data_IF_002747324361
#
_entry.id   IF_002747324361
#
_cell.length_a   1.000
_cell.length_b   1.000
_cell.length_c   1.000
_cell.angle_alpha   90.00
_cell.angle_beta   90.00
_cell.angle_gamma   90.00
#
_symmetry.space_group_name_H-M   'P 1'
#
loop_
_entity.id
_entity.type
_entity.pdbx_description
1 polymer ?
#
# COMPACT_ATOMS: atom_id res chain seq x y z
N UNK A 1 4.32 27.94 25.14
CA UNK A 1 5.66 28.40 25.11
C UNK A 1 6.02 29.88 26.29
N UNK A 2 7.12 29.18 27.64
CA UNK A 2 7.38 30.37 28.48
C UNK A 2 7.67 31.38 27.74
N UNK A 3 7.59 32.40 27.48
CA UNK A 3 8.63 33.63 27.55
C UNK A 3 9.28 33.91 28.70
N UNK A 4 10.92 33.37 28.45
CA UNK A 4 11.34 33.99 29.56
C UNK A 4 11.96 35.54 29.85
N UNK A 5 11.48 36.12 30.66
CA UNK A 5 11.57 37.62 31.45
C UNK A 5 12.61 37.88 31.39
N UNK A 6 13.40 38.31 30.42
CA UNK A 6 14.62 38.87 30.29
C UNK A 6 14.98 39.84 29.15
N UNK A 7 14.01 40.74 29.37
CA UNK A 7 14.40 42.18 28.36
C UNK A 7 14.89 43.02 29.18
N UNK A 8 16.21 43.36 28.00
CA UNK A 8 17.09 44.28 28.37
C UNK A 8 16.55 46.15 29.06
N UNK A 9 17.01 47.24 29.89
CA UNK A 9 16.13 47.81 30.72
C UNK A 9 15.97 48.98 29.64
N UNK A 10 16.68 49.12 28.89
CA UNK A 10 17.00 49.90 27.65
C UNK A 10 15.44 49.58 26.41
N UNK A 11 14.70 48.28 26.41
CA UNK A 11 13.58 47.88 25.87
C UNK A 11 12.49 48.26 26.65
N UNK A 12 12.35 48.92 27.60
CA UNK A 12 10.99 49.23 29.18
C UNK A 12 10.30 49.79 28.27
N UNK A 13 10.50 50.99 27.62
CA UNK A 13 9.53 51.86 26.40
C UNK A 13 8.95 51.11 25.74
N UNK A 14 9.15 50.07 25.10
CA UNK A 14 8.67 49.11 24.04
C UNK A 14 8.17 48.07 24.64
N UNK A 15 7.64 48.38 25.84
CA UNK A 15 7.22 46.67 26.29
C UNK A 15 5.98 46.29 25.89
N UNK A 16 4.61 47.86 25.54
CA UNK A 16 3.50 47.79 25.03
C UNK A 16 3.02 46.88 23.85
N UNK A 17 4.81 47.11 23.00
CA UNK A 17 4.87 46.59 21.75
C UNK A 17 5.19 45.26 21.50
N UNK A 18 6.25 44.78 22.84
CA UNK A 18 6.78 43.85 22.49
C UNK A 18 5.45 41.84 22.94
N UNK A 19 4.37 42.67 23.48
CA UNK A 19 3.44 41.78 24.54
C UNK A 19 2.55 41.28 22.96
N UNK A 20 2.68 42.16 22.10
CA UNK A 20 1.86 42.10 20.69
C UNK A 20 2.42 41.43 19.66
N UNK A 21 3.80 41.18 19.58
CA UNK A 21 4.91 40.47 18.71
C UNK A 21 4.14 39.03 18.25
N UNK A 22 3.45 38.79 17.27
CA UNK A 22 3.52 37.02 16.97
C UNK A 22 4.87 36.80 16.29
N UNK A 23 5.44 35.77 16.98
CA UNK A 23 6.71 35.25 16.53
C UNK A 23 6.13 33.75 15.78
N UNK A 24 6.63 33.24 14.11
CA UNK A 24 6.30 32.17 13.60
C UNK A 24 7.87 31.78 12.98
N UNK A 25 7.80 30.57 13.23
CA UNK A 25 8.98 29.70 12.62
C UNK A 25 8.54 29.24 11.51
N UNK A 26 8.92 29.33 10.00
CA UNK A 26 8.99 28.92 8.83
C UNK A 26 10.34 28.44 8.28
N UNK A 27 10.29 27.37 7.59
CA UNK A 27 11.23 26.64 6.74
C UNK A 27 11.11 26.61 5.39
N UNK A 28 12.02 27.38 4.52
CA UNK A 28 11.96 27.31 3.59
C UNK A 28 12.05 26.23 2.09
N UNK A 29 11.45 25.71 1.32
CA UNK A 29 10.98 24.46 1.00
C UNK A 29 11.34 24.43 -0.56
N UNK A 30 10.80 25.51 -1.13
CA UNK A 30 11.04 25.74 -2.44
C UNK A 30 11.49 26.95 -2.69
N UNK A 31 12.23 27.10 -3.99
CA UNK A 31 12.80 29.06 -4.85
C UNK A 31 11.94 28.59 -5.70
N UNK A 32 11.58 30.37 -6.23
CA UNK A 32 11.12 30.63 -7.77
C UNK A 32 12.21 31.52 -8.22
N UNK A 33 12.79 30.53 -9.04
CA UNK A 33 14.00 30.85 -10.10
C UNK A 33 13.19 31.30 -11.09
N UNK A 34 13.47 32.73 -11.50
CA UNK A 34 13.12 33.16 -13.30
C UNK A 34 14.55 33.13 -13.86
N UNK A 35 14.49 32.33 -14.92
CA UNK A 35 15.58 32.26 -16.01
C UNK A 35 14.87 32.67 -17.16
N UNK A 36 15.14 33.40 -18.66
CA UNK A 36 14.88 33.71 -19.80
C UNK A 36 13.18 33.94 -19.44
N UNK A 37 13.10 34.89 -18.60
CA UNK A 37 11.35 35.47 -18.32
C UNK A 37 10.63 34.13 -17.70
N UNK A 38 10.87 32.92 -17.63
CA UNK A 38 10.23 31.70 -17.30
C UNK A 38 10.48 31.84 -15.81
N UNK A 39 9.24 31.48 -14.99
CA UNK A 39 9.17 31.24 -13.92
C UNK A 39 9.59 29.38 -13.27
N UNK A 40 10.36 29.28 -13.03
CA UNK A 40 11.13 27.67 -12.38
C UNK A 40 10.65 27.64 -10.79
N UNK A 41 10.25 26.76 -10.52
CA UNK A 41 9.97 26.20 -9.09
C UNK A 41 11.24 24.99 -8.67
N UNK A 42 12.39 25.32 -7.90
CA UNK A 42 13.12 24.12 -7.41
C UNK A 42 12.97 24.16 -6.15
N UNK A 43 14.11 23.35 -5.79
CA UNK A 43 14.50 23.26 -4.38
C UNK A 43 15.22 23.99 -3.88
N UNK A 44 15.15 24.46 -2.32
CA UNK A 44 16.27 25.27 -1.85
C UNK A 44 16.99 25.41 -1.83
N UNK A 45 17.87 26.22 -2.25
CA UNK A 45 19.39 25.97 -2.43
C UNK A 45 20.17 26.47 -1.13
N UNK A 46 20.12 26.72 -0.14
CA UNK A 46 20.14 27.35 0.89
C UNK A 46 20.42 28.68 1.49
N UNK A 47 20.08 29.81 0.32
CA UNK A 47 20.13 31.28 0.60
C UNK A 47 19.30 31.32 1.94
N UNK A 48 19.75 32.17 2.47
CA UNK A 48 18.74 33.15 3.75
C UNK A 48 18.56 34.36 3.28
N UNK A 49 16.97 34.54 3.02
CA UNK A 49 16.42 35.76 3.46
C UNK A 49 16.76 36.92 4.23
N UNK A 50 17.47 38.12 3.40
CA UNK A 50 18.13 38.85 4.52
C UNK A 50 16.83 40.02 5.11
N UNK A 51 17.21 40.78 6.03
CA UNK A 51 16.18 41.58 7.11
C UNK A 51 15.26 42.63 6.10
N UNK A 52 15.44 42.66 4.66
CA UNK A 52 14.70 43.34 3.85
C UNK A 52 12.82 42.68 3.32
N UNK A 53 13.48 41.17 3.24
CA UNK A 53 12.84 40.23 2.76
C UNK A 53 11.00 40.59 3.68
N UNK A 54 10.38 40.55 3.07
CA UNK A 54 8.70 40.82 2.92
C UNK A 54 8.07 39.07 2.80
N UNK A 55 7.57 38.89 4.04
CA UNK A 55 6.94 37.72 4.26
C UNK A 55 5.42 37.97 4.06
N UNK A 56 4.82 37.36 3.39
CA UNK A 56 3.56 37.21 2.54
C UNK A 56 2.74 35.97 2.94
N UNK A 57 1.51 35.75 3.07
CA UNK A 57 0.76 34.59 2.65
C UNK A 57 0.16 34.24 1.60
N UNK A 58 0.07 33.49 0.99
CA UNK A 58 -0.37 32.78 0.12
C UNK A 58 -1.43 31.59 0.23
N UNK A 59 -2.15 31.43 -0.94
CA UNK A 59 -3.29 29.99 -1.06
C UNK A 59 -2.34 29.10 -1.40
N UNK A 60 -3.05 27.80 -1.24
CA UNK A 60 -2.81 26.83 -1.57
C UNK A 60 -3.38 26.97 -2.51
N UNK A 61 -4.41 27.45 -3.73
CA UNK A 61 -4.59 26.92 -5.11
C UNK A 61 -3.36 27.86 -5.80
N UNK A 62 -2.71 28.77 -5.31
CA UNK A 62 -1.33 29.46 -5.90
C UNK A 62 -0.03 28.58 -6.02
N UNK A 63 -0.04 27.64 -4.71
CA UNK A 63 0.77 27.04 -4.74
C UNK A 63 0.66 25.69 -5.48
N UNK A 64 -0.44 25.34 -5.62
CA UNK A 64 -0.73 23.87 -6.65
C UNK A 64 -0.58 24.25 -7.99
N UNK A 65 -0.83 25.58 -8.33
CA UNK A 65 -1.05 25.60 -9.66
C UNK A 65 0.48 26.25 -10.16
N UNK A 66 1.66 26.24 -9.45
CA UNK A 66 3.03 26.51 -9.35
C UNK A 66 4.17 25.46 -9.47
N UNK A 67 3.01 24.42 -8.77
CA UNK A 67 3.96 23.35 -8.96
C UNK A 67 3.12 22.19 -9.95
N UNK A 68 2.12 22.79 -10.59
CA UNK A 68 0.99 22.09 -11.84
C UNK A 68 0.46 20.41 -11.42
N UNK A 69 -0.45 21.25 -10.29
CA UNK A 69 -0.83 20.04 -9.26
C UNK A 69 -2.09 20.16 -9.76
N UNK A 70 -3.30 19.51 -10.19
CA UNK A 70 -4.39 19.46 -10.76
C UNK A 70 -4.69 18.92 -11.67
N UNK A 71 -6.08 19.12 -11.61
CA UNK A 71 -6.76 17.97 -13.29
C UNK A 71 -6.12 18.54 -14.68
N UNK A 72 -6.15 19.37 -14.42
CA UNK A 72 -6.01 20.07 -15.71
C UNK A 72 -4.34 19.70 -15.85
N UNK A 73 -3.51 19.29 -15.35
CA UNK A 73 -2.09 18.79 -15.84
C UNK A 73 -1.72 17.06 -15.69
N UNK A 74 -2.83 16.46 -15.61
CA UNK A 74 -3.17 15.48 -15.46
C UNK A 74 -3.76 14.34 -16.31
N UNK A 75 -2.89 13.60 -17.20
CA UNK A 75 -3.82 12.63 -18.23
C UNK A 75 -4.94 11.48 -17.32
N UNK A 76 -4.25 11.11 -16.43
CA UNK A 76 -4.86 10.30 -15.40
C UNK A 76 -4.99 10.98 -13.94
N UNK A 77 -5.94 12.11 -13.86
CA UNK A 77 -6.14 12.37 -12.46
C UNK A 77 -7.22 11.70 -11.49
N UNK A 78 -6.46 11.21 -10.24
CA UNK A 78 -7.07 11.30 -9.23
C UNK A 78 -7.51 12.14 -8.12
N UNK A 79 -8.95 12.00 -7.46
CA UNK A 79 -9.07 12.97 -6.86
C UNK A 79 -8.80 12.14 -5.38
N UNK A 80 -8.23 13.05 -4.34
CA UNK A 80 -7.90 12.28 -3.16
C UNK A 80 -7.96 12.98 -1.87
N UNK A 81 -8.79 14.45 -2.17
CA UNK A 81 -9.38 14.96 -1.35
C UNK A 81 -9.62 16.66 -1.57
N UNK A 82 -9.22 17.30 -0.42
CA UNK A 82 -8.88 18.68 -0.41
C UNK A 82 -7.61 19.37 0.31
N UNK A 83 -7.24 20.86 -0.16
CA UNK A 83 -6.34 21.10 1.05
C UNK A 83 -6.92 21.32 2.64
N UNK A 84 -6.20 21.11 3.49
CA UNK A 84 -7.07 21.61 4.64
C UNK A 84 -7.28 22.61 5.23
N UNK A 85 -6.44 23.46 4.40
CA UNK A 85 -6.60 25.80 4.64
C UNK A 85 -7.35 26.05 3.88
N UNK A 86 -7.68 25.68 2.50
CA UNK A 86 -8.03 26.40 1.48
C UNK A 86 -9.39 25.58 1.06
N UNK A 87 -9.92 24.52 1.36
CA UNK A 87 -10.65 23.48 1.25
C UNK A 87 -10.54 23.39 -0.84
N UNK A 88 -9.56 23.77 -1.31
CA UNK A 88 -9.51 23.32 -2.57
C UNK A 88 -9.27 22.13 -3.16
N UNK A 89 -9.87 21.54 -3.93
CA UNK A 89 -9.74 19.80 -4.21
C UNK A 89 -8.22 20.06 -4.62
N UNK A 90 -7.95 18.65 -3.77
CA UNK A 90 -6.65 17.96 -4.49
C UNK A 90 -6.36 16.69 -5.17
N UNK A 91 -5.79 16.69 -6.11
CA UNK A 91 -5.98 15.95 -7.34
C UNK A 91 -4.07 15.27 -7.31
N UNK A 92 -4.10 14.10 -7.48
CA UNK A 92 -2.94 13.07 -8.00
C UNK A 92 -2.93 12.91 -9.23
N UNK A 93 -1.62 12.86 -9.67
CA UNK A 93 -1.74 11.63 -10.65
C UNK A 93 -1.50 10.52 -10.88
N UNK A 94 -2.22 9.38 -10.97
CA UNK A 94 -2.15 7.74 -11.43
C UNK A 94 -0.67 7.74 -11.25
N UNK A 95 0.03 8.08 -12.63
CA UNK A 95 1.05 7.80 -12.98
C UNK A 95 2.47 7.95 -11.60
N UNK A 96 2.31 9.33 -11.06
CA UNK A 96 3.30 9.16 -9.81
C UNK A 96 2.82 8.46 -9.10
N UNK A 97 1.84 7.17 -8.77
CA UNK A 97 1.50 6.23 -7.91
C UNK A 97 2.76 4.72 -8.11
N UNK A 98 3.14 5.35 -9.40
CA UNK A 98 4.03 3.80 -10.27
C UNK A 98 5.45 3.15 -9.21
N UNK A 99 5.22 2.85 -7.98
CA UNK A 99 6.56 3.02 -7.18
C UNK A 99 5.75 2.50 -5.84
N UNK A 100 6.75 3.06 -4.42
CA UNK A 100 5.85 2.42 -3.42
C UNK A 100 5.43 3.63 -2.97
N UNK A 101 4.47 3.57 -2.35
CA UNK A 101 3.53 4.39 -1.68
C UNK A 101 3.24 3.89 -0.91
N UNK A 102 3.42 4.45 0.49
CA UNK A 102 3.32 3.97 2.10
C UNK A 102 2.49 5.35 2.64
N UNK A 103 1.39 4.27 3.25
CA UNK A 103 -0.18 5.32 3.97
C UNK A 103 0.24 4.60 5.44
N UNK A 104 0.45 5.39 6.64
CA UNK A 104 1.09 5.10 8.12
C UNK A 104 0.05 6.22 8.81
N UNK A 105 0.15 5.28 9.96
CA UNK A 105 -1.04 6.64 11.23
C UNK A 105 -2.18 5.46 12.33
N UNK A 106 -2.09 5.89 13.14
CA UNK A 106 -2.89 4.65 14.15
C UNK A 106 -4.03 4.70 13.43
N UNK A 107 -4.88 3.31 14.06
CA UNK A 107 -6.26 2.70 13.83
C UNK A 107 -7.14 4.06 13.37
N UNK A 108 -8.29 3.67 13.03
CA UNK A 108 -9.02 4.83 12.96
C UNK A 108 -8.65 6.42 12.58
N UNK A 109 -7.60 6.74 12.01
CA UNK A 109 -7.10 7.65 11.84
C UNK A 109 -7.79 8.45 9.81
N UNK A 110 -7.91 7.33 8.82
CA UNK A 110 -8.56 7.18 7.59
C UNK A 110 -7.69 6.75 6.85
N UNK A 111 -6.76 5.85 7.65
CA UNK A 111 -5.29 4.98 6.28
C UNK A 111 -6.82 4.32 5.06
N UNK A 112 -7.57 3.46 5.56
CA UNK A 112 -8.08 2.66 4.93
C UNK A 112 -8.92 3.28 3.54
N UNK A 113 -9.59 4.56 4.52
CA UNK A 113 -10.70 5.30 3.38
C UNK A 113 -9.88 5.75 2.47
N UNK A 114 -8.65 6.57 2.35
CA UNK A 114 -7.38 6.92 1.18
C UNK A 114 -7.06 5.97 1.27
N UNK A 115 -6.83 4.96 1.05
CA UNK A 115 -6.50 3.74 0.63
C UNK A 115 -7.34 3.20 -0.60
N UNK A 116 -8.80 2.72 -0.16
CA UNK A 116 -10.04 3.04 -0.84
C UNK A 116 -10.38 3.98 -2.41
N UNK A 117 -10.08 4.94 -1.94
CA UNK A 117 -10.04 6.72 -2.66
C UNK A 117 -8.77 6.36 -3.74
N UNK A 118 -7.69 6.15 -3.31
CA UNK A 118 -7.27 5.72 -4.41
C UNK A 118 -7.01 4.90 -5.45
N UNK A 119 -7.69 3.21 -4.79
CA UNK A 119 -7.86 2.16 -5.73
C UNK A 119 -9.11 2.56 -6.56
N UNK A 120 -10.58 2.99 -6.00
CA UNK A 120 -11.72 3.66 -6.70
C UNK A 120 -10.90 4.59 -8.33
N UNK A 121 -9.86 5.42 -7.38
CA UNK A 121 -9.36 6.77 -8.85
C UNK A 121 -8.52 5.50 -9.35
N UNK A 122 -7.68 4.99 -8.98
CA UNK A 122 -7.12 3.76 -10.37
C UNK A 122 -7.59 3.02 -11.33
N UNK A 123 -8.61 2.64 -10.27
CA UNK A 123 -10.05 1.51 -11.66
C UNK A 123 -10.64 2.59 -12.45
N UNK A 124 -10.86 3.64 -11.98
CA UNK A 124 -11.36 4.53 -12.80
C UNK A 124 -10.62 5.00 -14.19
N UNK A 125 -8.91 4.93 -14.26
CA UNK A 125 -8.20 5.54 -14.67
C UNK A 125 -7.89 4.17 -15.67
N UNK A 126 -8.25 2.75 -15.45
CA UNK A 126 -8.20 1.76 -15.99
C UNK A 126 -7.22 0.77 -15.61
N UNK A 127 -6.34 1.16 -14.37
CA UNK A 127 -5.64 -0.08 -13.61
C UNK A 127 -6.48 -1.07 -13.62
N UNK A 128 -5.63 -2.14 -13.20
CA UNK A 128 -5.52 -3.30 -12.40
C UNK A 128 -5.11 -3.46 -10.83
N UNK A 129 -5.70 -3.64 -9.80
CA UNK A 129 -5.54 -4.01 -8.61
C UNK A 129 -5.62 -5.01 -8.39
N UNK A 130 -4.46 -5.66 -7.44
CA UNK A 130 -4.94 -6.65 -6.17
C UNK A 130 -4.35 -6.49 -4.87
N UNK A 131 -5.69 -6.90 -3.91
CA UNK A 131 -5.74 -6.48 -2.62
C UNK A 131 -6.00 -7.60 -1.74
N UNK A 132 -4.73 -8.20 -0.94
CA UNK A 132 -4.66 -8.46 0.38
C UNK A 132 -5.37 -8.04 1.59
N UNK A 133 -6.61 -8.24 1.84
CA UNK A 133 -7.62 -7.99 2.62
C UNK A 133 -7.79 -8.95 3.46
N UNK A 134 -7.01 -8.17 4.51
CA UNK A 134 -7.30 -8.97 6.35
C UNK A 134 -8.50 -8.87 6.84
N UNK A 135 -9.55 -7.51 6.85
CA UNK A 135 -10.20 -6.93 7.60
C UNK A 135 -11.53 -6.79 6.51
N UNK A 136 -11.75 -7.50 5.26
CA UNK A 136 -12.84 -7.76 4.31
C UNK A 136 -13.54 -6.09 4.44
N UNK A 137 -12.53 -5.23 4.14
CA UNK A 137 -12.71 -3.76 3.95
C UNK A 137 -13.09 -3.00 2.66
N UNK A 138 -13.07 -4.13 1.58
CA UNK A 138 -12.56 -3.59 0.33
C UNK A 138 -14.09 -3.85 -0.80
N UNK A 139 -14.87 -5.40 -0.81
CA UNK A 139 -15.63 -6.32 -0.93
C UNK A 139 -16.88 -5.02 -0.91
N UNK A 140 -17.18 -4.76 -0.07
CA UNK A 140 -18.54 -3.43 0.26
C UNK A 140 -18.71 -2.61 -1.08
N UNK A 141 -17.41 -1.80 -1.61
CA UNK A 141 -17.06 -1.05 -2.55
C UNK A 141 -18.08 -1.39 -3.75
N UNK A 142 -18.85 -2.77 -4.19
CA UNK A 142 -19.01 -3.09 -5.06
C UNK A 142 -20.30 -2.55 -5.03
N UNK A 143 -21.21 -1.61 -3.99
CA UNK A 143 -22.46 -1.34 -3.38
C UNK A 143 -22.20 0.45 -3.05
N UNK A 144 -23.40 1.28 -3.43
CA UNK A 144 -23.10 2.04 -2.95
C UNK A 144 -24.08 2.39 -1.64
N UNK A 145 -23.66 3.67 -0.83
CA UNK A 145 -24.39 3.90 0.52
C UNK A 145 -25.64 3.21 1.00
N UNK A 146 -26.83 3.70 -0.40
CA UNK A 146 -28.22 3.35 -0.31
C UNK A 146 -28.30 1.34 -0.51
N UNK A 147 -27.21 0.68 -1.00
CA UNK A 147 -27.24 -0.52 -1.23
C UNK A 147 -27.41 -0.93 -2.36
N UNK A 148 -27.67 -0.05 -3.28
CA UNK A 148 -27.51 -0.11 -4.63
C UNK A 148 -26.37 -0.75 -5.21
N UNK A 149 -26.00 -1.64 -6.32
CA UNK A 149 -24.90 -1.62 -7.12
C UNK A 149 -24.05 -0.38 -7.39
N UNK A 150 -22.89 -0.22 -7.44
CA UNK A 150 -22.30 0.75 -7.65
C UNK A 150 -21.48 0.44 -8.91
N UNK A 151 -20.89 1.51 -9.37
CA UNK A 151 -20.13 1.69 -10.85
C UNK A 151 -19.15 0.54 -10.95
N UNK A 152 -18.25 0.24 -9.97
CA UNK A 152 -17.63 -0.88 -9.54
C UNK A 152 -17.71 -2.15 -9.16
N UNK A 153 -19.42 -2.32 -9.26
CA UNK A 153 -20.07 -3.48 -9.05
C UNK A 153 -19.68 -4.70 -9.64
N UNK A 154 -19.27 -4.36 -11.38
CA UNK A 154 -18.77 -5.59 -12.04
C UNK A 154 -17.23 -5.35 -11.79
N UNK A 155 -16.20 -4.18 -12.12
CA UNK A 155 -14.91 -4.34 -11.31
C UNK A 155 -14.65 -4.63 -10.39
N UNK A 156 -14.96 -4.91 -9.04
CA UNK A 156 -14.11 -5.88 -7.83
C UNK A 156 -15.02 -7.17 -7.90
N UNK A 157 -13.77 -7.78 -7.80
CA UNK A 157 -13.98 -9.40 -7.60
C UNK A 157 -13.60 -10.05 -6.25
N UNK A 158 -14.00 -10.43 -5.41
CA UNK A 158 -13.49 -11.04 -4.16
C UNK A 158 -13.54 -12.36 -4.34
N UNK A 159 -12.30 -13.03 -4.25
CA UNK A 159 -12.00 -14.07 -3.99
C UNK A 159 -11.77 -14.19 -2.43
N UNK A 160 -12.39 -15.70 -1.86
CA UNK A 160 -12.06 -16.03 -1.26
C UNK A 160 -11.47 -17.79 -1.19
N UNK A 161 -10.61 -17.82 -0.48
CA UNK A 161 -9.62 -18.82 -0.24
C UNK A 161 -10.25 -20.10 -0.09
N UNK A 162 -10.11 -21.26 -0.90
CA UNK A 162 -10.92 -22.62 -0.24
C UNK A 162 -12.17 -22.45 -0.54
N UNK A 163 -13.17 -21.54 -1.07
CA UNK A 163 -14.31 -21.21 -1.90
C UNK A 163 -14.33 -21.00 -3.28
N UNK A 164 -13.97 -19.88 -3.99
CA UNK A 164 -13.84 -19.53 -5.11
C UNK A 164 -12.19 -18.93 -5.33
N UNK A 165 -11.49 -19.40 -4.85
CA UNK A 165 -10.25 -19.32 -4.70
C UNK A 165 -9.44 -20.37 -4.75
N UNK A 166 -9.28 -21.50 -5.59
CA UNK A 166 -8.66 -22.93 -5.97
C UNK A 166 -7.94 -22.85 -6.64
N UNK A 167 -6.94 -23.17 -6.64
CA UNK A 167 -5.49 -23.19 -8.03
C UNK A 167 -5.46 -25.14 -8.17
N UNK A 168 -5.07 -25.40 -9.70
CA UNK A 168 -4.75 -26.91 -9.92
C UNK A 168 -3.20 -26.67 -9.86
N UNK A 169 -3.03 -28.06 -9.29
CA UNK A 169 -1.43 -28.19 -9.13
C UNK A 169 -0.57 -28.01 -11.15
N UNK A 170 -1.22 -27.64 -12.00
CA UNK A 170 -1.00 -27.93 -13.55
C UNK A 170 -1.25 -26.47 -13.75
N UNK A 171 -2.25 -25.75 -13.26
CA UNK A 171 -1.91 -24.44 -13.29
C UNK A 171 -0.67 -23.87 -12.31
N UNK A 172 -0.71 -24.37 -11.05
CA UNK A 172 0.34 -23.55 -10.47
C UNK A 172 1.62 -23.71 -10.74
N UNK A 173 1.65 -25.26 -11.61
CA UNK A 173 3.44 -25.39 -12.37
C UNK A 173 4.60 -25.37 -10.93
N UNK A 174 5.57 -26.51 -11.03
CA UNK A 174 6.28 -26.97 -10.41
C UNK A 174 7.27 -25.48 -9.99
N UNK A 175 7.52 -24.83 -10.48
CA UNK A 175 8.12 -23.69 -9.80
C UNK A 175 7.76 -22.66 -8.83
N UNK A 176 6.64 -22.16 -8.99
CA UNK A 176 5.70 -21.87 -7.80
C UNK A 176 5.58 -22.66 -6.71
N UNK A 177 4.74 -23.78 -7.00
CA UNK A 177 4.61 -24.97 -6.18
C UNK A 177 5.59 -25.05 -5.61
N UNK A 178 7.13 -25.40 -6.11
CA UNK A 178 8.32 -25.66 -5.10
C UNK A 178 8.70 -24.33 -4.53
N UNK A 179 8.46 -23.36 -4.84
CA UNK A 179 8.73 -22.10 -4.24
C UNK A 179 8.62 -22.07 -2.81
N UNK A 180 6.87 -22.37 -3.58
CA UNK A 180 5.95 -22.10 -2.00
C UNK A 180 6.06 -23.16 -0.63
N UNK A 181 6.10 -24.17 -0.83
CA UNK A 181 6.26 -25.53 -0.02
C UNK A 181 7.64 -25.45 0.55
N UNK A 182 8.98 -24.82 -0.01
CA UNK A 182 10.12 -24.71 0.80
C UNK A 182 10.23 -23.33 1.58
N UNK A 183 9.55 -22.03 0.66
CA UNK A 183 9.35 -21.46 1.53
C UNK A 183 8.61 -20.87 2.46
N UNK A 184 7.42 -20.45 2.13
CA UNK A 184 6.40 -21.14 2.86
C UNK A 184 6.16 -22.01 3.97
N UNK A 185 6.16 -23.36 3.76
CA UNK A 185 6.05 -24.59 4.55
C UNK A 185 7.24 -25.06 5.33
N UNK A 186 8.64 -24.25 4.59
CA UNK A 186 9.83 -24.93 4.85
C UNK A 186 10.33 -26.17 4.64
N UNK A 187 9.93 -26.67 3.62
CA UNK A 187 10.10 -28.19 3.45
C UNK A 187 11.84 -28.32 2.69
N UNK A 188 12.70 -28.99 3.99
CA UNK A 188 13.92 -29.32 3.44
C UNK A 188 14.32 -29.50 2.42
N UNK A 189 15.19 -29.01 1.84
CA UNK A 189 15.75 -29.30 0.19
C UNK A 189 16.02 -31.05 -0.31
N UNK A 190 16.18 -31.84 0.59
CA UNK A 190 16.08 -33.37 0.62
C UNK A 190 15.08 -33.67 0.01
N UNK A 191 14.13 -33.37 0.80
CA UNK A 191 12.76 -33.61 1.01
C UNK A 191 11.90 -33.09 -0.75
N UNK A 192 12.24 -32.44 -0.85
CA UNK A 192 11.98 -30.97 -1.92
C UNK A 192 12.73 -31.68 -3.54
N UNK A 193 13.78 -32.64 -3.75
CA UNK A 193 13.95 -32.60 -4.34
C UNK A 193 13.44 -34.17 -5.11
N UNK A 194 13.16 -34.99 -3.91
CA UNK A 194 12.50 -36.42 -3.72
C UNK A 194 10.95 -36.22 -4.36
N UNK A 195 9.92 -35.20 -3.79
CA UNK A 195 9.00 -34.70 -4.42
C UNK A 195 8.86 -34.25 -6.09
N UNK A 196 10.01 -33.09 -6.02
CA UNK A 196 10.33 -33.30 -7.88
C UNK A 196 10.22 -34.45 -8.44
N UNK A 197 11.12 -35.39 -7.95
CA UNK A 197 11.08 -36.45 -8.59
C UNK A 197 9.76 -37.46 -9.13
N UNK A 198 8.17 -37.49 -8.19
CA UNK A 198 7.41 -37.67 -7.76
C UNK A 198 6.32 -37.00 -8.85
N UNK A 199 6.60 -35.68 -8.38
CA UNK A 199 5.86 -34.81 -9.36
C UNK A 199 6.42 -34.85 -10.72
N UNK A 200 7.30 -35.16 -11.13
CA UNK A 200 7.54 -35.30 -12.74
C UNK A 200 7.18 -36.37 -13.19
N UNK A 201 7.12 -37.12 -12.39
CA UNK A 201 6.76 -38.42 -13.01
C UNK A 201 5.22 -38.52 -13.01
N UNK A 202 4.62 -38.24 -12.31
CA UNK A 202 3.22 -37.92 -12.32
C UNK A 202 2.99 -37.11 -13.63
N UNK A 203 3.03 -36.06 -14.01
CA UNK A 203 3.30 -35.06 -14.79
C UNK A 203 3.29 -35.86 -16.03
N UNK A 204 4.42 -36.74 -16.47
CA UNK A 204 4.78 -37.07 -17.46
C UNK A 204 3.65 -38.00 -17.98
N UNK A 205 3.32 -38.83 -17.32
CA UNK A 205 1.85 -39.46 -17.01
C UNK A 205 0.49 -39.06 -17.55
N UNK A 206 0.63 -37.93 -17.37
CA UNK A 206 -1.06 -36.84 -17.46
C UNK A 206 -1.86 -37.30 -15.92
N UNK A 207 -1.04 -37.68 -14.79
CA UNK A 207 -2.04 -37.98 -13.87
C UNK A 207 -1.24 -36.84 -12.59
N UNK A 208 -0.99 -36.29 -13.02
CA UNK A 208 -0.65 -34.56 -11.80
C UNK A 208 -2.42 -34.30 -11.25
N UNK A 209 -2.08 -34.67 -9.90
CA UNK A 209 -3.29 -34.05 -8.56
C UNK A 209 -2.91 -34.20 -7.66
N UNK A 210 -3.40 -33.25 -6.79
CA UNK A 210 -3.03 -33.17 -5.06
C UNK A 210 -3.46 -34.22 -4.81
N UNK A 211 -4.22 -35.37 -4.68
CA UNK A 211 -4.54 -36.58 -4.25
C UNK A 211 -3.44 -37.64 -5.08
N UNK A 212 -3.19 -37.77 -6.10
CA UNK A 212 -1.94 -38.29 -6.93
C UNK A 212 -0.76 -37.97 -6.11
N UNK A 213 -0.54 -36.74 -6.00
CA UNK A 213 0.65 -36.57 -5.45
C UNK A 213 0.76 -37.37 -3.95
N UNK A 214 -0.42 -36.80 -3.02
CA UNK A 214 -0.01 -37.59 -1.72
C UNK A 214 -0.35 -38.56 -1.32
N UNK A 215 -0.68 -39.29 -2.63
CA UNK A 215 -1.13 -41.23 -2.55
C UNK A 215 0.60 -41.36 -2.80
N UNK A 216 1.54 -41.20 -3.68
CA UNK A 216 2.85 -40.91 -4.11
C UNK A 216 3.68 -41.10 -3.04
N UNK A 217 3.32 -39.96 -3.11
CA UNK A 217 4.39 -39.73 -1.21
C UNK A 217 4.40 -40.74 -0.19
N UNK A 218 3.22 -41.13 -0.20
CA UNK A 218 3.26 -42.71 0.95
C UNK A 218 3.81 -43.79 0.93
N UNK A 219 4.45 -43.97 -0.63
CA UNK A 219 4.85 -44.98 -1.30
C UNK A 219 6.90 -44.57 -1.12
N UNK A 220 6.92 -43.50 -0.44
CA UNK A 220 8.45 -43.35 -0.23
C UNK A 220 9.27 -44.32 0.95
N UNK A 221 10.08 -44.86 0.73
CA UNK A 221 10.65 -45.74 1.77
C UNK A 221 11.86 -44.57 2.52
N UNK A 222 11.93 -43.66 2.75
CA UNK A 222 12.22 -42.77 4.09
C UNK A 222 11.53 -42.37 4.52
N UNK A 223 11.45 -42.75 5.93
CA UNK A 223 10.51 -41.95 6.88
C UNK A 223 10.52 -40.72 7.18
N UNK A 224 11.73 -40.36 6.85
CA UNK A 224 12.17 -39.11 7.40
C UNK A 224 11.52 -38.07 6.45
N UNK A 225 11.82 -39.01 5.15
CA UNK A 225 11.35 -37.37 3.83
C UNK A 225 9.70 -37.44 3.77
N UNK A 226 9.06 -39.03 4.24
CA UNK A 226 7.34 -39.18 4.27
C UNK A 226 6.99 -38.50 4.98
N UNK A 227 7.09 -38.54 6.27
CA UNK A 227 6.59 -37.26 7.37
C UNK A 227 7.42 -35.84 6.96
N UNK A 228 8.03 -35.80 6.50
CA UNK A 228 8.34 -34.51 6.26
C UNK A 228 7.50 -33.42 5.10
N UNK A 229 7.24 -34.28 4.17
CA UNK A 229 6.27 -34.07 3.31
C UNK A 229 4.76 -34.43 3.30
N UNK A 230 4.35 -35.23 3.93
CA UNK A 230 2.85 -36.07 4.09
C UNK A 230 2.39 -34.55 4.86
N UNK A 231 3.31 -34.32 5.89
CA UNK A 231 2.40 -32.94 7.17
C UNK A 231 2.47 -32.14 6.41
N UNK A 232 3.37 -31.79 5.20
CA UNK A 232 3.04 -30.00 4.42
C UNK A 232 2.09 -30.16 3.24
N UNK A 233 1.64 -31.36 2.75
CA UNK A 233 0.53 -31.32 1.37
C UNK A 233 -0.35 -31.43 2.74
N UNK A 234 -0.58 -31.81 3.69
CA UNK A 234 -1.85 -32.08 4.31
C UNK A 234 -2.32 -30.63 5.09
N UNK A 235 -1.68 -30.20 5.19
CA UNK A 235 -1.63 -28.46 5.79
C UNK A 235 -2.30 -27.29 4.95
N UNK A 236 -1.66 -28.12 3.24
CA UNK A 236 -1.95 -27.29 2.35
C UNK A 236 -3.65 -27.86 2.05
N UNK A 237 -3.32 -28.86 1.87
CA UNK A 237 -4.97 -29.32 1.73
C UNK A 237 -6.42 -28.91 2.81
N UNK A 238 -5.67 -28.72 3.68
CA UNK A 238 -7.01 -28.41 4.74
C UNK A 238 -7.06 -26.57 4.55
N UNK A 239 -6.52 -26.36 3.85
CA UNK A 239 -6.63 -24.81 3.72
C UNK A 239 -7.91 -24.55 2.41
N UNK A 240 -8.07 -25.81 1.48
CA UNK A 240 -8.69 -25.72 0.84
C UNK A 240 -7.97 -24.83 -0.85
N UNK A 241 -7.12 -24.56 -0.60
CA UNK A 241 -6.38 -23.45 -1.64
C UNK A 241 -6.34 -24.45 -2.93
N UNK A 242 -6.09 -25.85 -2.70
CA UNK A 242 -5.71 -26.63 -3.92
C UNK A 242 -6.94 -27.39 -4.19
N UNK A 243 -7.23 -27.60 -5.72
CA UNK A 243 -8.32 -28.72 -6.00
C UNK A 243 -7.84 -29.35 -7.49
N UNK A 244 -8.66 -30.91 -7.47
CA UNK A 244 -8.30 -31.32 -8.84
C UNK A 244 -9.31 -31.13 -10.19
N UNK A 245 -10.45 -30.33 -9.62
CA UNK A 245 -11.29 -29.98 -10.45
C UNK A 245 -10.74 -29.00 -11.23
N UNK A 246 -10.65 -28.57 -12.27
CA UNK A 246 -10.50 -27.90 -13.17
C UNK A 246 -11.57 -26.68 -13.63
N UNK A 247 -13.27 -27.50 -13.41
CA UNK A 247 -14.30 -26.93 -13.83
C UNK A 247 -14.53 -25.73 -12.11
N UNK A 248 -13.86 -25.87 -11.11
CA UNK A 248 -13.75 -25.15 -10.14
C UNK A 248 -12.67 -24.56 -9.38
N UNK A 249 -11.89 -24.84 -10.47
CA UNK A 249 -10.43 -24.27 -10.55
C UNK A 249 -10.54 -22.87 -10.86
N UNK A 250 -9.58 -21.61 -10.17
CA UNK A 250 -9.10 -20.74 -10.47
C UNK A 250 -7.77 -20.13 -11.20
N UNK A 251 -8.32 -19.37 -12.42
CA UNK A 251 -6.37 -18.52 -12.86
C UNK A 251 -6.82 -17.21 -12.50
N UNK A 252 -5.73 -16.93 -12.05
CA UNK A 252 -5.90 -15.04 -11.92
C UNK A 252 -5.83 -14.75 -12.97
N UNK A 253 -5.16 -14.89 -14.17
CA UNK A 253 -5.34 -13.93 -16.20
C UNK A 253 -7.42 -14.03 -15.93
N UNK A 254 -7.62 -15.37 -15.60
CA UNK A 254 -9.15 -15.30 -16.15
C UNK A 254 -9.87 -14.56 -15.22
N UNK A 255 -9.42 -14.13 -13.98
CA UNK A 255 -10.44 -13.35 -13.11
C UNK A 255 -10.20 -11.95 -13.51
N UNK A 256 -8.72 -11.48 -13.65
CA UNK A 256 -8.21 -10.21 -14.43
C UNK A 256 -8.29 -10.31 -15.46
N UNK A 257 -9.13 -10.80 -16.56
CA UNK A 257 -9.83 -10.44 -17.70
C UNK A 257 -11.19 -9.93 -17.67
N UNK A 258 -12.11 -10.58 -16.62
CA UNK A 258 -12.98 -9.88 -16.28
C UNK A 258 -13.54 -8.52 -16.17
N UNK A 259 -12.09 -7.84 -15.34
CA UNK A 259 -12.17 -6.99 -15.48
C UNK A 259 -11.04 -5.85 -16.01
N UNK A 260 -10.68 -6.37 -17.20
CA UNK A 260 -9.80 -5.59 -18.21
C UNK A 260 -10.24 -4.15 -18.47
N UNK A 261 -9.68 -3.38 -18.71
CA UNK A 261 -9.98 -2.06 -18.47
C UNK A 261 -10.36 -1.20 -17.38
N UNK A 262 -10.41 -1.76 -16.02
CA UNK A 262 -9.64 -1.30 -14.94
C UNK A 262 -10.60 -2.01 -13.80
N UNK A 263 -10.22 -2.21 -12.84
CA UNK A 263 -10.58 -3.02 -11.76
C UNK A 263 -9.80 -3.84 -10.44
N UNK A 264 -10.07 -4.28 -9.66
CA UNK A 264 -9.53 -5.02 -8.44
C UNK A 264 -10.26 -6.64 -8.02
N UNK A 265 -9.21 -7.49 -8.04
CA UNK A 265 -8.97 -8.88 -7.43
C UNK A 265 -9.10 -8.66 -5.76
N UNK A 266 -9.92 -8.64 -4.99
CA UNK A 266 -9.70 -8.84 -3.84
C UNK A 266 -9.85 -10.50 -3.02
N UNK A 267 -8.24 -10.54 -2.81
CA UNK A 267 -8.03 -11.72 -1.78
C UNK A 267 -8.32 -11.69 -0.26
N UNK A 268 -9.67 -12.33 -0.29
CA UNK A 268 -10.13 -12.28 1.58
C UNK A 268 -9.62 -12.96 2.42
N UNK A 269 -8.46 -12.49 3.01
CA UNK A 269 -8.04 -12.73 3.87
C UNK A 269 -8.37 -13.59 5.47
N UNK A 270 -9.40 -12.44 6.03
CA UNK A 270 -10.07 -12.47 6.95
C UNK A 270 -10.48 -13.68 7.93
N UNK A 271 -10.45 -14.05 8.67
CA UNK A 271 -10.64 -15.07 9.40
C UNK A 271 -9.51 -16.52 9.00
N UNK A 272 -8.87 -16.28 8.20
CA UNK A 272 -8.05 -17.48 8.08
C UNK A 272 -6.66 -17.36 9.11
N UNK A 273 -5.99 -18.51 9.11
CA UNK A 273 -5.01 -18.78 10.26
C UNK A 273 -3.39 -18.36 9.31
N UNK A 274 -2.81 -18.11 10.25
CA UNK A 274 -1.56 -17.62 9.97
C UNK A 274 -0.96 -18.03 8.55
N UNK A 275 -0.70 -19.90 9.02
CA UNK A 275 -0.53 -20.61 7.84
C UNK A 275 -1.15 -20.12 6.37
N UNK A 276 -2.34 -20.33 6.65
CA UNK A 276 -3.03 -20.07 5.54
C UNK A 276 -3.10 -18.79 4.45
N UNK A 277 -2.86 -17.82 5.25
CA UNK A 277 -2.63 -16.63 4.93
C UNK A 277 -1.14 -16.39 3.97
N UNK A 278 -0.06 -17.24 4.84
CA UNK A 278 1.03 -17.36 4.39
C UNK A 278 1.26 -18.06 2.90
N UNK A 279 0.34 -19.13 3.03
CA UNK A 279 0.54 -20.01 1.60
C UNK A 279 -0.40 -19.05 0.81
N UNK A 280 -1.63 -18.83 0.78
CA UNK A 280 -2.26 -17.55 -0.18
C UNK A 280 -1.52 -16.54 -0.71
N UNK A 281 -0.74 -15.77 0.17
CA UNK A 281 -0.53 -15.00 -0.09
C UNK A 281 1.07 -15.44 -1.33
N UNK A 282 2.00 -15.91 -0.54
CA UNK A 282 3.13 -16.72 -1.28
C UNK A 282 2.45 -17.42 -2.76
N UNK A 283 1.73 -18.35 -2.59
CA UNK A 283 1.35 -18.80 -4.06
C UNK A 283 0.64 -17.71 -4.95
N UNK A 284 0.00 -16.96 -4.72
CA UNK A 284 -0.65 -15.88 -5.39
C UNK A 284 0.33 -14.46 -5.80
N UNK A 285 1.71 -14.47 -5.23
CA UNK A 285 2.98 -13.29 -5.36
C UNK A 285 3.77 -13.99 -6.31
N UNK A 286 3.74 -15.39 -6.08
CA UNK A 286 4.98 -15.92 -7.29
C UNK A 286 3.95 -16.51 -8.53
N UNK A 287 2.46 -16.47 -8.07
CA UNK A 287 1.81 -16.90 -9.82
C UNK A 287 2.17 -15.46 -10.60
N UNK A 288 1.56 -14.49 -9.68
CA UNK A 288 1.33 -13.11 -10.34
C UNK A 288 3.37 -12.69 -10.60
N UNK A 289 3.84 -13.09 -10.38
CA UNK A 289 5.64 -12.94 -10.83
C UNK A 289 6.11 -13.69 -11.91
N UNK A 290 5.48 -14.94 -12.35
CA UNK A 290 5.25 -15.43 -13.49
C UNK A 290 4.83 -14.68 -14.58
N UNK A 291 3.61 -14.86 -14.02
CA UNK A 291 2.56 -13.71 -15.01
C UNK A 291 3.03 -12.46 -15.85
N UNK A 292 3.54 -11.33 -14.94
CA UNK A 292 4.47 -10.36 -15.35
C UNK A 292 5.75 -10.56 -16.12
N UNK A 293 6.62 -11.94 -15.93
CA UNK A 293 7.58 -12.13 -16.95
C UNK A 293 7.22 -12.53 -18.01
N UNK A 294 5.82 -13.15 -18.31
CA UNK A 294 5.28 -13.61 -19.69
C UNK A 294 4.80 -12.42 -20.04
N UNK A 295 4.71 -11.22 -19.84
CA UNK A 295 4.22 -9.83 -20.47
C UNK A 295 2.50 -9.77 -19.83
N UNK A 296 2.32 -9.91 -18.68
CA UNK A 296 1.15 -9.14 -18.02
C UNK A 296 1.07 -8.09 -18.02
N UNK A 297 -0.02 -7.14 -18.15
CA UNK A 297 -0.17 -6.00 -17.89
C UNK A 297 0.64 -5.63 -16.25
N UNK A 298 1.19 -4.48 -16.52
CA UNK A 298 1.09 -3.77 -15.06
C UNK A 298 0.40 -3.94 -13.70
N UNK A 299 0.32 -4.29 -12.81
CA UNK A 299 -0.63 -4.26 -11.96
C UNK A 299 -0.25 -3.32 -10.17
N UNK A 300 -1.45 -2.19 -9.85
CA UNK A 300 -1.10 -2.61 -8.10
C UNK A 300 -1.13 -3.31 -7.30
N UNK A 301 -0.43 -3.18 -6.00
CA UNK A 301 -0.85 -4.32 -5.18
C UNK A 301 -1.06 -3.68 -4.12
N UNK A 302 -1.77 -3.41 -2.99
CA UNK A 302 -2.63 -2.65 -1.61
C UNK A 302 -1.89 -3.77 -0.95
N UNK A 303 -1.49 -3.76 -0.26
CA UNK A 303 -0.83 -4.49 1.49
C UNK A 303 -1.44 -3.77 2.79
N UNK A 304 -2.55 -4.23 2.89
CA UNK A 304 -2.87 -3.87 4.34
C UNK A 304 -2.03 -4.69 5.59
N UNK A 305 -1.26 -3.89 6.41
CA UNK A 305 -0.54 -4.48 7.68
C UNK A 305 -0.40 -5.83 6.93
N UNK A 306 0.74 -5.37 5.81
CA UNK A 306 1.86 -6.52 5.00
C UNK A 306 2.87 -7.26 6.32
N UNK A 307 3.06 -6.71 6.96
CA UNK A 307 4.36 -7.34 8.01
C UNK A 307 3.74 -8.77 8.37
N UNK A 308 2.52 -8.77 8.53
CA UNK A 308 1.36 -10.38 9.01
C UNK A 308 1.92 -11.37 7.81
N UNK A 309 2.62 -10.45 7.07
CA UNK A 309 1.99 -12.08 5.63
C UNK A 309 3.39 -11.97 5.22
N UNK A 310 4.24 -11.00 4.87
CA UNK A 310 5.38 -10.67 4.40
C UNK A 310 6.36 -11.27 4.77
N UNK A 311 7.39 -12.10 4.03
CA UNK A 311 8.45 -12.12 4.53
C UNK A 311 9.43 -11.08 3.98
N UNK A 312 11.16 -11.37 4.83
CA UNK A 312 12.23 -10.65 4.61
C UNK A 312 12.14 -10.53 2.97
N UNK A 313 12.54 -11.79 2.28
CA UNK A 313 12.93 -11.61 1.30
C UNK A 313 11.64 -11.45 0.09
N UNK A 314 10.56 -11.66 0.08
CA UNK A 314 9.15 -10.93 -0.16
C UNK A 314 10.19 -9.03 0.09
N UNK A 315 9.71 -8.69 0.39
CA UNK A 315 9.74 -7.24 0.55
C UNK A 315 11.33 -6.90 -0.02
N UNK A 316 12.31 -7.31 -0.09
CA UNK A 316 13.75 -7.19 -0.99
C UNK A 316 13.39 -7.54 -2.08
N UNK A 317 12.16 -8.34 -2.71
CA UNK A 317 11.85 -9.31 -4.52
C UNK A 317 11.18 -7.26 -4.40
N UNK A 318 9.69 -7.12 -3.72
CA UNK A 318 8.82 -6.31 -4.11
C UNK A 318 9.69 -4.98 -4.43
N UNK A 319 10.82 -4.73 -3.77
CA UNK A 319 11.45 -3.21 -4.12
C UNK A 319 12.57 -3.50 -4.94
N UNK A 320 12.86 -4.62 -5.68
CA UNK A 320 13.87 -4.81 -6.68
C UNK A 320 12.97 -5.71 -7.99
N UNK A 321 13.24 -6.67 -7.93
CA UNK A 321 12.72 -7.57 -8.90
C UNK A 321 11.40 -6.96 -9.30
N UNK A 322 10.17 -7.09 -8.81
CA UNK A 322 8.75 -7.27 -8.94
C UNK A 322 8.78 -5.54 -9.53
N UNK A 323 8.94 -4.54 -8.92
CA UNK A 323 8.94 -3.35 -9.31
C UNK A 323 9.40 -3.24 -11.16
N UNK A 324 10.02 -4.39 -11.43
CA UNK A 324 10.98 -3.83 -12.49
C UNK A 324 9.77 -4.70 -13.76
N UNK A 325 9.29 -5.36 -13.13
CA UNK A 325 8.38 -6.06 -13.53
C UNK A 325 6.62 -5.71 -13.93
N UNK A 326 6.67 -4.37 -13.04
CA UNK A 326 5.68 -3.61 -13.40
C UNK A 326 4.49 -3.74 -12.16
N UNK A 327 4.96 -4.09 -11.47
CA UNK A 327 4.20 -3.86 -9.68
C UNK A 327 4.77 -2.81 -9.08
N UNK A 328 3.42 -2.15 -8.72
CA UNK A 328 3.46 -1.12 -7.63
C UNK A 328 2.76 -1.23 -6.67
N UNK A 329 3.42 -0.58 -5.33
CA UNK A 329 2.70 -1.50 -4.31
C UNK A 329 2.76 -0.18 -2.92
N UNK A 330 1.02 -0.20 -2.67
CA UNK A 330 0.73 0.49 -1.85
C UNK A 330 0.17 -0.35 -0.21
N UNK A 331 1.50 0.18 0.74
CA UNK A 331 1.60 -0.30 2.27
C UNK A 331 1.02 0.64 2.69
N UNK A 332 0.35 -0.38 3.57
CA UNK A 332 -0.91 0.33 4.76
C UNK A 332 -0.52 -0.39 5.98
N UNK A 333 -0.20 0.34 7.40
CA UNK A 333 0.13 -0.18 8.31
C UNK A 333 0.00 0.80 9.77
N UNK A 334 -0.34 0.45 10.52
CA UNK A 334 -0.57 1.16 11.98
C UNK A 334 1.02 0.95 13.08
N UNK A 335 1.65 0.26 12.18
CA UNK A 335 3.17 0.21 12.86
C UNK A 335 4.14 0.45 11.56
N UNK A 336 4.75 1.78 11.49
CA UNK A 336 5.48 1.42 10.57
C UNK A 336 6.74 0.93 11.12
N UNK A 337 7.51 1.06 11.77
CA UNK A 337 8.48 -0.15 12.62
C UNK A 337 8.34 -1.42 12.38
N UNK A 338 7.75 -1.78 11.57
CA UNK A 338 7.07 -3.42 11.31
C UNK A 338 7.48 -3.10 9.52
N UNK A 339 7.51 -1.93 8.95
CA UNK A 339 8.01 -1.74 7.19
C UNK A 339 9.56 -1.80 7.76
N UNK A 340 10.19 -2.40 6.75
CA UNK A 340 11.16 -2.71 6.56
C UNK A 340 12.24 -1.65 5.96
N UNK A 341 13.16 -1.46 6.79
CA UNK A 341 14.08 0.18 6.24
C UNK A 341 14.87 0.23 4.75
N UNK A 342 14.30 -0.87 4.02
CA UNK A 342 14.46 -0.65 2.64
C UNK A 342 13.75 -0.14 1.65
N UNK A 343 12.54 -0.67 2.35
CA UNK A 343 11.54 -0.62 1.37
C UNK A 343 10.71 1.32 1.92
N UNK A 344 10.93 1.50 3.42
CA UNK A 344 10.79 2.84 3.39
C UNK A 344 11.62 3.97 2.87
N UNK A 345 13.17 3.56 2.57
CA UNK A 345 14.39 4.32 1.69
C UNK A 345 13.70 4.30 0.15
N UNK A 346 13.13 3.22 -0.07
CA UNK A 346 12.65 3.30 -1.54
C UNK A 346 11.07 3.51 -1.69
N UNK A 347 10.50 4.91 -0.83
CA UNK A 347 9.42 4.81 -1.07
C UNK A 347 9.29 6.16 -1.41
N UNK A 348 8.49 6.25 -2.77
CA UNK A 348 8.50 7.27 -3.48
C UNK A 348 7.39 8.39 -3.11
N UNK A 349 6.29 7.87 -2.38
CA UNK A 349 5.48 8.83 -1.60
C UNK A 349 5.26 8.05 0.17
N UNK A 350 4.42 8.84 0.30
CA UNK A 350 4.47 9.06 1.93
C UNK A 350 3.06 9.85 2.51
N UNK A 351 1.74 9.38 3.00
CA UNK A 351 0.80 9.87 3.34
C UNK A 351 0.71 9.13 4.94
N UNK A 352 0.77 10.28 5.72
CA UNK A 352 1.14 10.38 7.23
C UNK A 352 0.23 10.80 7.77
N UNK A 353 -0.95 9.35 8.15
CA UNK A 353 -1.59 10.47 9.34
C UNK A 353 -1.42 10.20 11.38
N UNK A 354 -2.31 10.87 11.64
CA UNK A 354 -2.17 11.24 12.76
C UNK A 354 -1.32 9.94 13.74
N UNK A 355 0.22 10.10 14.31
CA UNK A 355 0.97 9.36 14.75
C UNK A 355 1.66 9.99 16.20
N UNK A 356 1.81 9.34 17.15
CA UNK A 356 2.56 9.83 18.00
C UNK A 356 3.41 8.84 18.18
N UNK A 357 4.33 8.10 18.70
CA UNK A 357 5.23 7.61 18.88
C UNK A 357 6.52 7.95 17.88
N UNK A 358 7.41 8.52 18.91
CA UNK A 358 8.65 9.13 18.30
C UNK A 358 9.45 7.68 17.10
N UNK A 359 9.47 6.75 18.03
CA UNK A 359 10.06 5.32 17.48
C UNK A 359 9.67 5.22 16.13
N UNK A 360 8.39 5.42 15.47
CA UNK A 360 7.85 5.26 14.42
C UNK A 360 7.83 6.38 13.56
N UNK A 361 7.82 7.85 14.09
CA UNK A 361 7.99 9.10 13.09
C UNK A 361 9.65 8.84 12.56
N UNK A 362 10.61 8.43 14.15
CA UNK A 362 11.86 8.63 13.10
C UNK A 362 12.04 7.25 12.21
N UNK A 363 11.70 6.37 12.02
CA UNK A 363 11.96 4.97 11.17
C UNK A 363 11.47 5.81 9.90
N UNK A 364 9.92 6.26 9.87
CA UNK A 364 8.72 6.97 8.41
C UNK A 364 9.78 8.15 7.42
N UNK A 365 10.74 8.47 8.63
CA UNK A 365 11.00 10.18 8.19
C UNK A 365 12.22 9.99 7.13
N UNK A 366 12.75 8.72 6.92
CA UNK A 366 13.80 8.79 5.46
C UNK A 366 12.97 8.50 4.05
N UNK A 367 11.67 8.23 4.57
CA UNK A 367 10.84 7.93 3.13
C UNK A 367 10.48 9.66 2.44
N UNK A 368 10.74 10.39 3.00
CA UNK A 368 11.01 11.79 2.84
C UNK A 368 11.93 13.02 2.77
N UNK A 369 12.27 13.87 1.90
CA UNK A 369 13.01 14.93 1.92
C UNK A 369 12.62 16.11 2.88
N UNK A 370 11.57 15.90 3.64
CA UNK A 370 11.05 16.58 5.18
C UNK A 370 11.87 16.43 6.59
N UNK A 371 12.58 17.13 7.39
CA UNK A 371 13.59 16.81 7.94
C UNK A 371 12.24 16.30 9.75
N UNK A 372 12.84 15.52 10.04
CA UNK A 372 12.42 14.93 11.23
C UNK A 372 11.47 14.95 12.70
N UNK A 373 11.76 16.53 12.75
CA UNK A 373 11.11 17.15 13.52
C UNK A 373 9.88 17.66 13.52
N UNK A 374 10.04 18.64 11.85
CA UNK A 374 8.78 18.93 10.72
C UNK A 374 7.63 17.59 10.99
N UNK A 375 7.94 16.53 10.61
CA UNK A 375 7.55 15.01 10.61
C UNK A 375 6.82 15.46 11.74
N UNK A 376 7.76 14.68 12.83
CA UNK A 376 6.70 14.85 14.11
C UNK A 376 5.84 15.76 14.81
N UNK A 377 6.00 16.90 14.45
CA UNK A 377 5.25 17.96 14.99
C UNK A 377 4.05 17.96 14.34
N UNK A 378 3.97 17.87 13.18
CA UNK A 378 3.01 17.84 11.78
C UNK A 378 2.15 16.57 12.16
N UNK A 379 2.64 15.11 12.71
CA UNK A 379 1.83 14.01 12.45
C UNK A 379 1.15 14.07 13.82
N UNK A 380 1.69 14.77 15.02
CA UNK A 380 0.98 14.25 16.88
C UNK A 380 0.02 15.10 16.44
N UNK A 381 0.06 16.23 15.60
CA UNK A 381 -1.12 17.13 15.66
C UNK A 381 -2.50 17.41 14.18
N UNK A 382 -2.10 16.00 13.89
CA UNK A 382 -3.02 16.00 12.67
C UNK A 382 -4.52 15.51 13.46
N UNK A 383 -5.43 15.85 12.98
CA UNK A 383 -7.29 15.13 13.25
C UNK A 383 -7.33 14.50 12.24
N UNK A 384 -8.23 13.71 13.26
CA UNK A 384 -8.96 12.28 12.14
C UNK A 384 -9.33 12.68 10.93
N UNK A 385 -9.27 11.71 9.99
CA UNK A 385 -9.26 12.10 8.41
C UNK A 385 -8.42 13.01 7.24
N UNK A 386 -7.48 13.48 8.48
CA UNK A 386 -6.29 14.79 7.78
C UNK A 386 -5.22 13.99 7.73
N UNK A 387 -3.95 13.65 6.52
CA UNK A 387 -2.94 13.29 6.62
C UNK A 387 -2.16 14.34 6.27
N UNK A 388 -0.89 14.63 5.92
CA UNK A 388 0.37 15.35 5.61
C UNK A 388 0.99 14.01 3.98
N UNK A 389 0.24 14.44 3.01
CA UNK A 389 0.62 13.88 1.66
C UNK A 389 1.87 14.37 1.11
N UNK A 390 3.23 13.53 0.98
CA UNK A 390 4.23 14.10 -0.21
C UNK A 390 4.97 12.91 -0.82
N UNK A 391 6.00 13.27 -1.50
CA UNK A 391 6.25 12.65 -2.48
C UNK A 391 6.16 12.77 -3.91
N UNK A 392 6.74 12.35 -4.86
CA UNK A 392 6.41 12.71 -6.13
C UNK A 392 5.04 12.75 -6.90
N UNK A 393 4.03 12.47 -5.84
CA UNK A 393 2.58 12.61 -5.98
C UNK A 393 2.18 14.15 -5.77
N UNK A 394 3.23 15.29 -4.95
CA UNK A 394 3.40 16.84 -4.65
C UNK A 394 4.42 17.49 -4.66
N UNK A 395 5.34 16.76 -5.94
CA UNK A 395 6.54 17.29 -6.37
C UNK A 395 7.11 17.74 -5.34
N UNK A 396 7.42 16.97 -4.43
CA UNK A 396 8.06 16.84 -2.67
C UNK A 396 7.67 17.59 -1.76
N UNK A 397 6.42 18.66 -2.08
CA UNK A 397 6.18 19.77 -1.42
C UNK A 397 5.10 19.53 -0.18
N UNK A 398 4.87 19.60 0.94
CA UNK A 398 4.46 18.77 1.76
C UNK A 398 2.79 19.35 1.71
N UNK A 399 1.79 18.83 1.69
CA UNK A 399 0.29 19.51 1.44
C UNK A 399 -0.41 18.64 2.78
N UNK A 400 -1.28 19.37 3.63
CA UNK A 400 -2.16 18.55 4.73
C UNK A 400 -3.29 18.92 3.77
N UNK A 401 -4.14 17.26 3.75
CA UNK A 401 -4.99 17.10 3.04
C UNK A 401 -6.17 16.39 3.58
N UNK A 402 -7.25 17.11 3.70
CA UNK A 402 -8.58 16.13 4.38
C UNK A 402 -8.93 15.56 3.07
N UNK A 403 -9.08 14.09 3.54
CA UNK A 403 -9.17 13.26 2.67
C UNK A 403 -10.83 12.77 2.24
N UNK A 404 -11.22 12.86 0.72
CA UNK A 404 -12.65 13.40 0.40
C UNK A 404 -13.43 11.82 0.86
N UNK A 405 -14.69 12.09 0.96
CA UNK A 405 -15.98 11.10 1.13
C UNK A 405 -15.98 10.08 0.40
N UNK A 406 -16.26 8.79 0.47
CA UNK A 406 -16.51 7.88 -1.04
C UNK A 406 -18.13 7.65 -1.20
N UNK A 407 -18.55 7.60 -2.36
CA UNK A 407 -20.28 7.37 -2.91
C UNK A 407 -20.32 6.19 -2.28
N UNK A 408 -19.26 4.68 -2.06
CA UNK A 408 -19.90 3.78 -1.83
C UNK A 408 -19.53 3.61 -0.58
N UNK A 409 -20.53 1.78 -0.04
CA UNK A 409 -20.04 1.77 0.94
C UNK A 409 -18.94 1.22 1.78
N UNK A 410 -18.24 1.33 2.86
CA UNK A 410 -17.34 1.76 3.14
C UNK A 410 -17.36 0.43 4.27
N UNK A 411 -17.15 -0.49 4.73
CA UNK A 411 -16.86 -1.81 5.83
C UNK A 411 -15.70 -0.97 6.35
N UNK A 412 -15.25 -1.86 7.76
CA UNK A 412 -14.66 -1.26 8.56
C UNK A 412 -14.88 -0.40 9.67
N UNK A 413 -15.91 -0.25 9.93
CA UNK A 413 -16.48 0.77 11.39
C UNK A 413 -15.87 -0.39 12.22
N UNK A 414 -15.34 -0.21 13.19
CA UNK A 414 -14.83 -0.92 14.57
C UNK A 414 -16.25 -0.80 15.12
N UNK A 415 -16.63 -2.06 15.73
CA UNK A 415 -17.98 -1.84 16.36
C UNK A 415 -17.79 -1.71 17.64
N UNK A 416 -18.92 -0.45 18.11
CA UNK A 416 -18.48 -0.17 19.86
C UNK A 416 -19.48 -0.50 20.57
N UNK A 417 -19.13 -0.80 21.43
CA UNK A 417 -20.64 -1.59 22.70
C UNK A 417 -21.40 -0.36 22.86
N UNK A 418 -20.87 1.15 22.96
CA UNK A 418 -21.15 2.34 23.39
C UNK A 418 -21.71 2.88 21.58
N UNK A 419 -22.85 3.11 21.18
CA UNK A 419 -23.18 4.00 20.49
C UNK A 419 -23.65 5.08 20.60
N UNK A 420 -22.34 6.80 20.74
CA UNK A 420 -23.35 7.78 21.02
C UNK A 420 -24.38 7.93 20.22
N UNK A 421 -25.14 8.97 20.64
CA UNK A 421 -26.52 9.28 19.75
C UNK A 421 -26.35 10.59 19.12
#
# INVERSE_FOLDING_TARGET
MKLEEHTPPEYEKYRLDVRNMKFARAKVRKELEIRNGQENIIDWTGWIPDRSAKVESVDDKWILNKLEIGKEYYSHPIIVGKTAYSDKEFVISAHNLQGITIIVGKKGTGKSHLAKALLLGLIDNGALGLIFDINDEYSSMKYNQDGTPSKYHNKIIKLDPGENLRFTLTYIGPNVFFDVIQTAMGLPETSAFELRNIWHELEANNELSFERLLQEVQNVGDRRILGAVTRRLERMQQTGLFCDDEEQATTLQREFEKIKGGGALIINLKLKSKDTIDLVVQTVLSKLEEMLEQNFPPIFIFAEEAHFYLRETDWANAVTRMRHLGTYQIYMTNTPTEIRPLVIRQADNLFLFHLTENRDLDHISPATKIDPETIKEVAKALPARRCLAVGEITNHYPFIINVAGLNVQTAGVTRKFFNEK
#
